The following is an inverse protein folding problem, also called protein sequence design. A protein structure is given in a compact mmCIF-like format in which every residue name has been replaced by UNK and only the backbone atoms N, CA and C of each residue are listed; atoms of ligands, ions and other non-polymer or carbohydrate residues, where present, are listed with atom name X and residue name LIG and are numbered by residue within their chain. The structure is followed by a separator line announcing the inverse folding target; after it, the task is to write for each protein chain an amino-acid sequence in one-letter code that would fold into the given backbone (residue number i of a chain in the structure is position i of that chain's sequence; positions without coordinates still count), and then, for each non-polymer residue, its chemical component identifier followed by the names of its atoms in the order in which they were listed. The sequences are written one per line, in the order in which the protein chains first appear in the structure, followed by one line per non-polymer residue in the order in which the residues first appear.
data_IF_182435335406
#
_entry.id   IF_182435335406
#
_cell.length_a   1.000
_cell.length_b   1.000
_cell.length_c   1.000
_cell.angle_alpha   90.00
_cell.angle_beta   90.00
_cell.angle_gamma   90.00
#
_symmetry.space_group_name_H-M   'P 1'
#
loop_
_entity.id
_entity.type
_entity.pdbx_description
1 polymer ?
#
# COMPACT_ATOMS: atom_id res chain seq x y z
N UNK A 1 -16.30 3.70 24.71
CA UNK A 1 -14.65 3.30 24.56
C UNK A 1 -13.54 4.28 23.73
N UNK A 2 -12.99 4.61 24.24
CA UNK A 2 -11.87 5.32 23.43
C UNK A 2 -10.97 4.08 22.61
N UNK A 3 -11.29 4.16 21.28
CA UNK A 3 -10.27 3.39 20.73
C UNK A 3 -8.99 3.77 20.37
N UNK A 4 -7.93 2.65 20.72
CA UNK A 4 -6.44 2.46 20.86
C UNK A 4 -6.14 2.91 19.35
N UNK A 5 -4.88 3.57 19.21
CA UNK A 5 -4.21 3.88 18.41
C UNK A 5 -3.89 2.91 17.69
N UNK A 6 -4.01 3.50 16.11
CA UNK A 6 -2.99 2.50 14.61
C UNK A 6 -2.00 2.47 14.70
N UNK A 7 -1.35 1.40 14.99
CA UNK A 7 0.40 1.41 15.02
C UNK A 7 0.70 1.13 13.75
N UNK A 8 1.24 1.93 12.36
CA UNK A 8 1.86 1.21 11.20
C UNK A 8 3.28 1.11 11.56
N UNK A 9 4.00 0.39 10.17
CA UNK A 9 5.25 0.35 9.78
C UNK A 9 5.61 0.39 8.55
N UNK A 10 5.91 1.26 7.79
CA UNK A 10 6.39 0.77 6.34
C UNK A 10 7.57 0.27 6.16
N UNK A 11 7.85 -0.56 5.65
CA UNK A 11 8.87 -1.05 5.44
C UNK A 11 9.63 -0.54 4.18
N UNK A 12 10.73 0.19 3.48
CA UNK A 12 10.99 0.57 2.56
C UNK A 12 12.69 0.21 1.66
N UNK A 13 12.15 -1.28 1.29
CA UNK A 13 12.98 -2.08 0.67
C UNK A 13 13.40 -1.93 -0.88
N UNK A 14 14.85 -1.98 -0.76
CA UNK A 14 15.41 -2.15 -2.47
C UNK A 14 15.01 -3.47 -2.51
N UNK A 15 14.19 -3.67 -3.25
CA UNK A 15 13.50 -5.08 -4.27
C UNK A 15 14.65 -5.76 -4.63
N UNK A 16 15.18 -6.50 -4.84
CA UNK A 16 15.75 -7.64 -5.76
C UNK A 16 15.36 -8.07 -6.87
N UNK A 17 14.95 -7.55 -7.96
CA UNK A 17 14.27 -7.83 -9.07
C UNK A 17 14.42 -9.37 -9.71
N UNK A 18 13.17 -10.04 -9.58
CA UNK A 18 12.57 -11.08 -10.26
C UNK A 18 13.12 -12.41 -8.93
N UNK A 19 13.78 -11.86 -7.71
CA UNK A 19 14.15 -12.80 -6.91
C UNK A 19 13.31 -13.00 -5.42
N UNK A 20 12.06 -13.92 -5.97
CA UNK A 20 11.42 -13.96 -4.90
C UNK A 20 11.62 -14.37 -3.61
N UNK A 21 13.01 -15.25 -3.52
CA UNK A 21 13.24 -15.67 -2.27
C UNK A 21 14.20 -14.76 -1.55
N UNK A 22 15.38 -13.95 -2.16
CA UNK A 22 15.70 -13.30 -1.49
C UNK A 22 15.07 -11.93 -0.93
N UNK A 23 13.73 -11.67 -1.51
CA UNK A 23 13.03 -10.67 -0.67
C UNK A 23 11.89 -11.04 -0.02
N UNK A 24 12.02 -12.36 0.26
CA UNK A 24 11.23 -12.67 1.42
C UNK A 24 11.99 -12.91 2.62
N UNK A 25 13.54 -13.13 2.43
CA UNK A 25 14.37 -13.27 3.45
C UNK A 25 14.96 -11.71 3.64
N UNK A 26 14.38 -11.18 3.04
CA UNK A 26 15.12 -9.82 3.37
C UNK A 26 14.00 -9.17 4.35
N UNK A 27 12.39 -9.33 4.04
CA UNK A 27 11.61 -9.07 4.87
C UNK A 27 11.84 -9.72 6.17
N UNK A 28 11.79 -10.85 6.54
CA UNK A 28 12.32 -11.67 7.46
C UNK A 28 13.58 -11.10 8.68
N UNK A 29 14.42 -10.00 7.62
CA UNK A 29 15.07 -9.60 8.17
C UNK A 29 14.48 -8.13 8.78
N UNK A 30 13.82 -7.60 8.24
CA UNK A 30 13.36 -6.38 8.44
C UNK A 30 11.89 -6.44 9.34
N UNK A 31 11.10 -7.01 9.58
CA UNK A 31 9.94 -7.10 10.05
C UNK A 31 10.68 -7.44 11.28
N UNK A 32 11.80 -7.89 11.72
CA UNK A 32 12.55 -8.26 13.71
C UNK A 32 12.44 -6.77 13.83
N UNK A 33 12.79 -6.01 12.85
CA UNK A 33 13.18 -4.20 13.33
C UNK A 33 12.04 -3.39 13.92
N UNK A 34 10.39 -4.11 13.44
CA UNK A 34 9.29 -3.50 13.66
C UNK A 34 9.18 -3.21 15.37
N UNK A 35 8.39 -2.52 15.79
CA UNK A 35 7.96 -2.59 17.20
C UNK A 35 6.84 -3.55 17.32
N UNK A 36 7.12 -4.05 18.52
CA UNK A 36 6.12 -5.11 18.79
C UNK A 36 4.60 -4.42 18.97
N UNK A 37 4.91 -3.68 19.30
CA UNK A 37 2.74 -2.76 19.23
C UNK A 37 2.63 -2.29 17.91
N UNK A 38 3.27 -2.47 16.98
CA UNK A 38 2.90 -2.26 15.54
C UNK A 38 1.73 -3.35 15.22
N UNK A 39 0.37 -2.94 14.78
CA UNK A 39 -0.20 -3.40 13.93
C UNK A 39 -0.77 -3.76 13.04
N UNK A 40 -0.18 -2.98 12.04
CA UNK A 40 0.33 -2.95 10.41
C UNK A 40 1.34 -3.34 9.88
N UNK A 41 2.18 -3.54 9.40
CA UNK A 41 3.30 -3.57 8.49
C UNK A 41 2.70 -3.38 6.76
N UNK A 42 3.39 -2.63 6.23
CA UNK A 42 3.28 -2.63 4.74
C UNK A 42 4.46 -2.13 3.99
N UNK A 43 4.41 -3.05 2.98
CA UNK A 43 5.81 -3.65 1.79
C UNK A 43 5.24 -2.85 0.84
N UNK A 44 6.12 -2.17 -0.21
CA UNK A 44 5.91 -2.20 -1.52
C UNK A 44 4.86 -2.70 -2.57
N UNK A 45 4.89 -1.95 -3.37
CA UNK A 45 3.97 -2.80 -5.06
C UNK A 45 4.90 -3.89 -5.46
N UNK A 46 4.67 -5.00 -5.53
CA UNK A 46 5.04 -5.79 -6.06
C UNK A 46 6.58 -6.40 -5.32
N UNK A 47 6.45 -6.74 -4.51
CA UNK A 47 7.43 -6.41 -3.19
C UNK A 47 8.29 -7.72 -3.29
N UNK A 48 7.79 -8.98 -4.23
CA UNK A 48 8.61 -10.02 -4.13
C UNK A 48 9.41 -10.02 -5.44
N UNK A 49 9.07 -9.19 -6.88
CA UNK A 49 9.44 -9.64 -7.97
C UNK A 49 10.14 -7.88 -8.54
N UNK A 50 9.48 -7.04 -7.74
CA UNK A 50 9.91 -5.92 -8.54
C UNK A 50 8.75 -5.40 -9.80
N UNK A 51 8.70 -4.34 -10.36
CA UNK A 51 8.15 -4.22 -11.48
C UNK A 51 8.34 -4.43 -12.91
N UNK A 52 8.30 -6.01 -12.62
CA UNK A 52 8.71 -6.98 -14.12
C UNK A 52 7.07 -6.30 -15.24
N UNK A 53 7.39 -6.29 -16.14
CA UNK A 53 6.70 -6.00 -17.35
C UNK A 53 7.23 -6.25 -18.76
N UNK A 54 7.66 -7.60 -18.67
CA UNK A 54 8.10 -8.54 -20.14
C UNK A 54 7.40 -10.21 -19.19
N UNK A 55 7.99 -11.12 -20.59
CA UNK A 55 7.70 -12.22 -20.58
C UNK A 55 8.01 -12.88 -19.52
N UNK A 56 8.87 -12.51 -19.04
CA UNK A 56 9.36 -13.39 -17.26
C UNK A 56 8.20 -13.15 -16.11
N UNK A 57 7.84 -12.29 -16.56
CA UNK A 57 6.29 -11.71 -15.21
C UNK A 57 5.47 -13.13 -15.47
N UNK A 58 5.39 -14.46 -16.30
CA UNK A 58 4.98 -15.19 -16.13
C UNK A 58 5.20 -16.63 -15.46
N UNK A 59 6.57 -16.27 -15.26
CA UNK A 59 7.63 -17.61 -14.76
C UNK A 59 7.74 -17.50 -12.74
N UNK A 60 7.29 -15.68 -12.95
CA UNK A 60 7.51 -15.61 -11.45
C UNK A 60 5.52 -15.14 -10.53
N UNK A 61 4.93 -15.37 -11.16
CA UNK A 61 4.00 -15.47 -11.08
C UNK A 61 3.27 -16.48 -10.26
N UNK A 62 2.75 -16.13 -8.85
CA UNK A 62 2.00 -16.94 -8.32
C UNK A 62 0.75 -16.91 -7.95
N UNK A 63 -0.23 -18.01 -7.28
CA UNK A 63 -1.24 -17.85 -7.30
C UNK A 63 -1.48 -17.42 -5.93
N UNK A 64 -3.05 -16.69 -5.23
CA UNK A 64 -3.06 -16.74 -3.80
C UNK A 64 -2.61 -17.81 -2.70
N UNK A 65 -2.83 -18.55 -3.09
CA UNK A 65 -2.25 -20.24 -2.43
C UNK A 65 -1.06 -20.34 -2.58
N UNK A 66 0.03 -19.64 -3.04
CA UNK A 66 1.55 -20.12 -3.45
C UNK A 66 2.17 -19.57 -2.17
N UNK A 67 3.95 -20.03 -2.62
CA UNK A 67 4.69 -19.68 -1.59
C UNK A 67 4.78 -18.65 -0.59
N UNK A 68 4.27 -17.57 -1.59
CA UNK A 68 4.48 -16.00 -0.76
C UNK A 68 3.69 -15.42 0.29
N UNK A 69 1.92 -16.15 -0.23
CA UNK A 69 0.67 -15.70 0.77
C UNK A 69 0.68 -16.26 1.59
N UNK A 70 1.23 -17.93 1.52
CA UNK A 70 1.18 -18.58 3.15
C UNK A 70 2.63 -18.39 3.93
N UNK A 71 3.76 -17.89 3.25
CA UNK A 71 4.80 -17.58 3.95
C UNK A 71 4.61 -16.34 4.91
N UNK A 72 3.70 -14.96 4.18
CA UNK A 72 3.03 -13.97 4.67
C UNK A 72 2.04 -13.88 5.99
N UNK A 73 1.06 -15.08 5.38
CA UNK A 73 0.58 -15.53 6.32
C UNK A 73 1.16 -16.09 8.06
N UNK A 74 1.95 -16.84 8.01
CA UNK A 74 2.89 -17.65 9.00
C UNK A 74 3.31 -16.44 9.62
N UNK A 75 4.21 -15.36 8.91
CA UNK A 75 4.39 -14.21 9.48
C UNK A 75 3.70 -13.32 10.45
N UNK A 76 2.63 -12.77 9.34
CA UNK A 76 1.57 -12.55 10.13
C UNK A 76 1.07 -13.08 11.30
N UNK A 77 0.83 -14.45 11.68
CA UNK A 77 0.31 -14.97 13.01
C UNK A 77 1.22 -14.97 14.02
N UNK A 78 2.74 -15.21 13.35
CA UNK A 78 3.98 -14.94 14.58
C UNK A 78 4.50 -13.93 15.00
N UNK A 79 3.94 -12.92 14.47
CA UNK A 79 4.25 -11.29 15.00
C UNK A 79 3.22 -10.54 15.25
N UNK A 80 1.78 -11.00 15.55
CA UNK A 80 0.34 -11.45 15.75
C UNK A 80 0.44 -9.34 14.91
N UNK A 81 0.41 -9.14 13.45
CA UNK A 81 0.30 -8.08 12.71
C UNK A 81 -0.15 -8.30 11.44
N UNK A 82 -0.93 -7.48 11.10
CA UNK A 82 -1.25 -7.06 9.98
C UNK A 82 -0.26 -7.20 8.93
N UNK A 83 -0.19 -8.05 7.77
CA UNK A 83 1.06 -7.22 6.55
C UNK A 83 0.18 -7.04 5.01
N UNK A 84 0.51 -5.88 5.04
CA UNK A 84 0.16 -5.25 3.46
C UNK A 84 1.03 -4.88 2.41
N UNK A 85 0.79 -5.48 0.88
CA UNK A 85 1.75 -4.94 -0.01
C UNK A 85 0.58 -5.25 -0.96
N UNK A 86 1.68 -5.58 -1.96
CA UNK A 86 1.37 -6.27 -3.42
C UNK A 86 2.08 -7.09 -3.87
N UNK A 87 1.69 -8.28 -4.83
CA UNK A 87 2.56 -9.54 -5.44
C UNK A 87 2.01 -9.75 -6.80
N UNK A 88 3.01 -10.15 -7.80
CA UNK A 88 2.80 -10.93 -8.72
C UNK A 88 1.56 -11.83 -9.21
N UNK A 89 0.54 -11.89 -8.97
CA UNK A 89 -0.73 -13.32 -8.38
C UNK A 89 -1.10 -13.41 -10.09
N UNK A 90 -1.04 -14.70 -10.06
CA UNK A 90 -1.66 -15.47 -11.67
C UNK A 90 -2.89 -16.07 -11.15
N UNK A 91 -3.80 -15.80 -12.20
CA UNK A 91 -5.33 -17.11 -12.39
C UNK A 91 -5.12 -18.17 -13.33
N UNK A 92 -5.79 -18.77 -14.19
CA UNK A 92 -5.30 -19.73 -15.13
C UNK A 92 -4.86 -19.34 -16.44
N UNK A 93 -4.91 -18.40 -16.62
CA UNK A 93 -4.58 -17.17 -17.60
C UNK A 93 -4.19 -16.26 -17.74
N UNK A 94 -4.51 -15.66 -17.03
CA UNK A 94 -4.13 -13.89 -16.25
C UNK A 94 -3.13 -13.52 -15.35
N UNK A 95 -2.39 -12.52 -15.39
CA UNK A 95 -1.69 -12.08 -14.26
C UNK A 95 -2.29 -10.60 -13.98
N UNK A 96 -1.91 -10.37 -12.72
CA UNK A 96 -2.13 -9.48 -11.96
C UNK A 96 -1.24 -8.66 -11.03
N UNK A 97 -1.46 -7.12 -10.70
CA UNK A 97 -0.60 -6.57 -9.56
C UNK A 97 -1.37 -6.52 -8.51
N UNK A 98 -1.67 -7.61 -7.79
CA UNK A 98 -2.74 -8.10 -6.63
C UNK A 98 -2.11 -7.96 -5.09
N UNK A 99 -2.83 -6.45 -4.81
CA UNK A 99 -2.65 -6.10 -3.21
C UNK A 99 -3.20 -7.04 -2.40
N UNK A 100 -2.99 -7.23 -1.29
CA UNK A 100 -2.93 -7.63 -0.17
C UNK A 100 -3.44 -7.17 1.09
N UNK A 101 -4.16 -7.61 1.76
CA UNK A 101 -4.16 -7.15 3.36
C UNK A 101 -4.39 -8.75 4.28
N UNK A 102 -3.34 -8.92 5.16
CA UNK A 102 -3.25 -10.42 6.04
C UNK A 102 -3.50 -10.18 6.92
N UNK A 103 -4.23 -10.66 7.46
CA UNK A 103 -4.75 -10.51 9.35
C UNK A 103 -3.86 -12.02 9.87
N UNK A 104 -3.73 -11.95 11.46
CA UNK A 104 -3.59 -12.84 11.86
C UNK A 104 -4.29 -14.24 11.83
N UNK A 105 -5.22 -13.59 12.16
CA UNK A 105 -6.85 -14.73 11.97
C UNK A 105 -6.93 -15.67 10.24
N UNK A 106 -6.23 -14.96 9.39
CA UNK A 106 -6.43 -15.83 8.60
C UNK A 106 -7.20 -14.78 7.54
N UNK A 107 -8.09 -13.89 7.95
CA UNK A 107 -8.84 -13.00 6.79
C UNK A 107 -7.73 -12.65 5.84
N UNK A 108 -8.60 -12.12 4.84
CA UNK A 108 -7.74 -11.41 4.17
C UNK A 108 -8.53 -10.52 2.73
N UNK A 109 -7.96 -9.91 2.31
CA UNK A 109 -8.56 -8.59 1.33
C UNK A 109 -8.07 -8.54 0.45
N UNK A 110 -8.25 -8.55 -1.02
CA UNK A 110 -7.47 -8.91 -2.26
C UNK A 110 -8.22 -7.72 -3.02
N UNK A 111 -7.16 -7.01 -4.12
CA UNK A 111 -7.63 -5.75 -5.20
C UNK A 111 -6.41 -6.18 -6.16
N UNK A 112 -7.30 -6.52 -7.33
CA UNK A 112 -6.40 -6.22 -8.42
C UNK A 112 -6.12 -4.58 -8.95
N UNK A 113 -5.11 -4.16 -9.30
CA UNK A 113 -4.69 -3.22 -10.15
C UNK A 113 -5.63 -2.54 -10.93
N UNK A 114 -6.35 -1.18 -10.27
CA UNK A 114 -7.35 -0.78 -11.66
C UNK A 114 -6.70 -0.30 -12.68
N UNK A 115 -5.55 0.85 -12.74
CA UNK A 115 -5.00 1.55 -13.54
C UNK A 115 -3.64 0.81 -13.55
N UNK A 116 -3.95 0.37 -14.76
CA UNK A 116 -2.12 0.00 -15.58
C UNK A 116 -1.43 0.86 -16.07
N UNK A 117 0.11 1.10 -15.61
CA UNK A 117 0.87 1.99 -16.00
C UNK A 117 1.04 2.03 -17.30
N UNK A 118 0.20 2.68 -18.28
CA UNK A 118 0.21 2.29 -20.04
C UNK A 118 1.72 2.68 -20.74
N UNK A 119 2.13 3.73 -20.17
CA UNK A 119 3.63 4.28 -20.30
C UNK A 119 4.87 3.01 -20.10
N UNK A 120 4.30 2.13 -19.46
CA UNK A 120 6.27 1.41 -19.35
C UNK A 120 5.19 0.07 -20.10
N UNK A 121 3.94 0.30 -20.66
CA UNK A 121 3.55 -1.38 -21.41
C UNK A 121 2.83 -2.38 -20.24
N UNK A 122 2.84 -2.10 -19.01
CA UNK A 122 2.12 -2.71 -17.71
C UNK A 122 0.74 -3.39 -18.71
N UNK A 123 0.12 -2.86 -19.31
CA UNK A 123 -1.44 -3.52 -19.76
C UNK A 123 -1.28 -4.66 -20.76
N UNK A 124 0.03 -4.66 -21.46
CA UNK A 124 0.64 -6.03 -22.06
C UNK A 124 0.92 -7.08 -21.09
N UNK A 125 0.84 -7.00 -20.33
CA UNK A 125 1.76 -7.69 -19.14
C UNK A 125 0.58 -8.21 -18.39
N UNK A 126 -0.04 -7.69 -17.71
CA UNK A 126 -1.17 -7.10 -16.64
C UNK A 126 -2.50 -7.42 -16.91
N UNK A 127 -3.44 -8.43 -16.88
CA UNK A 127 -5.00 -7.12 -16.44
C UNK A 127 -5.40 -6.63 -16.00
N UNK A 128 -5.73 -5.48 -16.09
CA UNK A 128 -6.58 -4.44 -15.54
C UNK A 128 -7.76 -5.19 -14.01
N UNK A 129 -7.65 -5.01 -12.97
CA UNK A 129 -8.77 -4.90 -12.03
C UNK A 129 -10.25 -4.12 -12.43
N UNK A 130 -11.40 -4.97 -12.19
CA UNK A 130 -12.57 -4.51 -12.79
C UNK A 130 -13.29 -3.94 -11.74
N UNK A 131 -13.19 -4.50 -10.24
CA UNK A 131 -13.55 -3.95 -8.93
C UNK A 131 -12.86 -2.48 -8.47
N UNK A 132 -13.65 -1.97 -7.55
CA UNK A 132 -13.47 -0.39 -7.07
C UNK A 132 -12.31 -1.34 -5.86
N UNK A 133 -11.12 -0.16 -5.30
CA UNK A 133 -10.25 -0.80 -4.09
C UNK A 133 -11.55 -0.87 -3.34
N UNK A 134 -11.33 -1.65 -2.70
CA UNK A 134 -12.13 -2.38 -1.55
C UNK A 134 -11.97 -1.68 0.29
N UNK A 135 -13.00 -0.65 0.42
CA UNK A 135 -12.67 -0.20 2.04
C UNK A 135 -13.00 -1.88 2.93
N UNK A 136 -12.09 -1.67 3.76
CA UNK A 136 -12.85 -3.34 5.18
C UNK A 136 -11.95 -2.62 6.25
N UNK A 137 -12.55 -3.47 7.61
CA UNK A 137 -12.10 -2.37 8.88
C UNK A 137 -11.22 -3.40 9.45
N UNK A 138 -10.63 -2.70 10.21
CA UNK A 138 -9.26 -3.25 10.86
C UNK A 138 -9.20 -2.60 12.07
N UNK A 139 -8.94 -3.65 13.22
CA UNK A 139 -8.62 -2.47 14.64
C UNK A 139 -9.41 -1.39 15.02
N UNK A 140 -10.48 -1.16 14.38
CA UNK A 140 -11.33 0.16 14.69
C UNK A 140 -11.02 1.25 13.60
N UNK A 141 -10.47 1.05 12.39
CA UNK A 141 -10.38 2.05 11.58
C UNK A 141 -10.53 1.44 10.30
N UNK A 142 -11.53 2.00 9.16
CA UNK A 142 -11.86 1.83 7.95
C UNK A 142 -10.36 2.06 7.03
N UNK A 143 -10.09 1.06 6.67
CA UNK A 143 -8.66 1.06 5.49
C UNK A 143 -9.10 1.02 3.91
N UNK A 144 -8.52 1.66 2.86
CA UNK A 144 -8.73 1.47 1.43
C UNK A 144 -6.69 0.91 1.49
N UNK A 145 -6.73 0.49 0.39
CA UNK A 145 -6.13 0.01 -0.50
C UNK A 145 -5.75 0.18 -1.69
N UNK A 146 -4.70 0.46 -2.66
CA UNK A 146 -4.36 0.84 -3.86
C UNK A 146 -3.43 0.84 -4.20
N UNK A 147 -2.82 0.91 -5.37
CA UNK A 147 -1.64 0.37 -5.53
C UNK A 147 -0.86 1.30 -6.76
N UNK A 148 0.30 2.26 -6.87
CA UNK A 148 1.02 3.04 -7.06
C UNK A 148 -0.07 4.09 -8.10
N UNK A 149 0.17 3.71 -9.31
CA UNK A 149 -1.19 4.38 -10.25
C UNK A 149 -2.31 4.89 -9.96
N UNK A 150 -2.99 4.41 -9.58
CA UNK A 150 -4.08 4.19 -8.91
C UNK A 150 -4.28 5.81 -8.49
N UNK A 151 -3.16 6.09 -7.54
CA UNK A 151 -3.09 7.47 -6.65
C UNK A 151 -2.68 8.58 -7.70
N UNK A 152 -3.26 8.16 -8.99
CA UNK A 152 -3.10 9.70 -10.15
C UNK A 152 -4.78 10.06 -10.22
N UNK A 153 -5.89 9.12 -9.93
CA UNK A 153 -6.75 8.98 -10.59
C UNK A 153 -7.95 9.92 -9.31
N UNK A 154 -7.99 11.41 -9.24
CA UNK A 154 -8.34 11.64 -7.95
C UNK A 154 -10.30 10.83 -7.41
N UNK A 155 -10.78 10.86 -8.34
CA UNK A 155 -12.29 10.24 -8.41
C UNK A 155 -11.86 8.86 -7.95
N UNK A 156 -11.25 8.37 -8.14
CA UNK A 156 -11.28 6.89 -8.10
C UNK A 156 -10.61 7.27 -6.69
N UNK A 157 -9.42 7.52 -5.95
CA UNK A 157 -9.15 7.55 -4.38
C UNK A 157 -10.16 8.77 -3.71
N UNK A 158 -11.05 9.13 -4.20
CA UNK A 158 -12.26 9.62 -3.43
C UNK A 158 -12.48 9.31 -1.98
N UNK A 159 -12.71 9.74 -1.15
CA UNK A 159 -13.88 9.04 0.51
C UNK A 159 -14.70 9.88 0.16
N UNK A 160 -15.60 9.14 -0.15
CA UNK A 160 -17.31 9.22 -0.38
C UNK A 160 -18.06 8.93 0.98
N UNK A 161 -18.44 10.54 2.12
CA UNK A 161 -18.96 10.24 3.27
C UNK A 161 -18.12 9.53 4.29
N UNK A 162 -17.00 9.87 4.13
CA UNK A 162 -15.95 9.47 5.23
C UNK A 162 -15.94 7.73 5.25
N UNK A 163 -15.92 7.16 3.99
CA UNK A 163 -15.94 5.87 4.07
C UNK A 163 -14.79 5.35 4.84
N UNK A 164 -13.49 5.50 4.69
CA UNK A 164 -12.11 5.12 4.77
C UNK A 164 -11.77 6.09 6.07
N UNK A 165 -10.54 5.73 7.11
CA UNK A 165 -10.08 6.02 7.54
C UNK A 165 -8.78 6.78 7.25
N UNK A 166 -8.14 5.74 6.70
CA UNK A 166 -6.42 5.47 6.33
C UNK A 166 -6.85 5.30 4.62
N UNK A 167 -6.15 5.84 4.05
CA UNK A 167 -5.22 5.22 2.54
C UNK A 167 -3.89 5.02 2.61
N UNK A 168 -4.15 3.60 2.19
CA UNK A 168 -2.33 2.76 2.20
C UNK A 168 -2.48 2.47 0.63
N UNK A 169 -1.68 2.98 0.22
CA UNK A 169 -1.13 3.49 -1.50
C UNK A 169 0.65 2.65 -1.66
N UNK A 170 0.77 1.30 -1.96
CA UNK A 170 1.90 0.85 -2.08
C UNK A 170 2.38 0.88 -3.63
N UNK A 171 3.82 1.08 -3.50
CA UNK A 171 4.44 1.48 -5.01
C UNK A 171 5.93 1.32 -5.31
N UNK A 172 5.70 1.38 -6.68
CA UNK A 172 7.32 1.28 -7.40
C UNK A 172 7.35 2.76 -8.37
N UNK A 173 7.57 3.83 -7.50
CA UNK A 173 7.50 4.69 -7.86
C UNK A 173 9.11 5.38 -8.30
N UNK A 174 9.59 5.89 -9.29
CA UNK A 174 10.84 6.46 -9.77
C UNK A 174 11.13 7.71 -9.09
N UNK A 175 12.30 7.78 -8.72
CA UNK A 175 12.81 9.31 -7.99
C UNK A 175 12.67 10.29 -8.59
N UNK A 176 12.82 10.12 -10.16
CA UNK A 176 12.51 11.41 -11.31
C UNK A 176 11.17 11.76 -11.17
N UNK A 177 9.90 11.30 -10.20
CA UNK A 177 8.92 11.59 -10.06
C UNK A 177 8.19 11.82 -8.94
N UNK A 178 9.30 11.87 -7.57
CA UNK A 178 9.39 11.77 -6.58
C UNK A 178 8.45 13.18 -6.00
N UNK A 179 8.31 14.31 -6.23
CA UNK A 179 8.16 14.98 -6.14
C UNK A 179 6.36 14.89 -6.28
N UNK A 180 5.99 14.18 -7.60
CA UNK A 180 4.44 14.01 -7.60
C UNK A 180 4.02 13.46 -6.89
N UNK A 181 4.48 12.15 -6.72
CA UNK A 181 4.46 11.17 -5.96
C UNK A 181 4.00 11.47 -4.02
N UNK A 182 4.78 12.05 -4.09
CA UNK A 182 4.53 13.29 -2.34
C UNK A 182 3.67 14.04 -2.17
N UNK A 183 3.43 14.99 -3.67
CA UNK A 183 2.32 15.91 -3.57
C UNK A 183 0.69 15.31 -3.82
N UNK A 184 0.96 14.55 -4.19
CA UNK A 184 -0.77 13.57 -4.37
C UNK A 184 -1.00 12.53 -3.57
N UNK A 185 0.17 12.08 -2.25
CA UNK A 185 -0.56 11.22 -1.06
C UNK A 185 -0.69 12.61 -0.37
N UNK A 186 0.02 13.86 0.05
CA UNK A 186 -0.20 14.73 0.81
C UNK A 186 -1.90 15.18 0.05
N UNK A 187 -2.17 15.52 -0.79
CA UNK A 187 -3.37 16.19 -1.75
C UNK A 187 -4.67 14.76 -1.43
N UNK A 188 -4.56 13.70 -0.92
CA UNK A 188 -5.31 12.47 -0.50
C UNK A 188 -5.77 12.42 0.42
N UNK A 189 -4.37 13.22 1.64
CA UNK A 189 -4.34 13.04 2.83
C UNK A 189 -6.24 14.04 2.83
N UNK A 190 -5.28 15.23 2.29
CA UNK A 190 -6.47 16.75 2.84
C UNK A 190 -7.58 16.62 1.80
N UNK A 191 -7.79 16.45 1.14
CA UNK A 191 -9.03 16.49 0.10
C UNK A 191 -10.42 15.47 0.49
N UNK A 192 -9.17 13.70 1.57
CA UNK A 192 -10.21 12.91 2.04
C UNK A 192 -10.25 12.94 3.42
N UNK A 193 -9.74 13.97 4.50
CA UNK A 193 -9.76 13.98 5.82
C UNK A 193 -9.45 12.81 5.98
N UNK A 194 -8.08 12.07 5.80
CA UNK A 194 -8.10 10.53 6.37
C UNK A 194 -6.23 10.59 6.22
N UNK A 195 -5.85 10.00 6.74
CA UNK A 195 -4.58 9.24 6.61
C UNK A 195 -3.71 8.62 5.77
N UNK A 196 -2.81 8.78 5.64
CA UNK A 196 -2.14 8.35 3.99
C UNK A 196 -0.95 7.91 4.44
N UNK A 197 -0.91 6.20 4.36
CA UNK A 197 0.50 5.43 4.02
C UNK A 197 1.43 5.39 2.85
N UNK A 198 2.11 6.16 2.53
CA UNK A 198 2.35 5.52 0.99
C UNK A 198 3.91 5.09 1.37
N UNK A 199 3.82 4.02 0.84
CA UNK A 199 5.31 2.85 0.76
C UNK A 199 5.36 3.01 -0.86
N UNK A 200 7.18 3.19 -0.97
CA UNK A 200 7.45 3.29 -2.01
C UNK A 200 8.80 2.26 -1.65
N UNK A 201 9.33 1.67 -2.87
CA UNK A 201 10.83 0.70 -3.13
C UNK A 201 11.46 1.72 -3.22
N UNK A 202 12.76 1.55 -2.56
CA UNK A 202 14.28 2.49 -2.92
C UNK A 202 14.99 1.86 -3.79
N UNK A 203 16.04 2.15 -4.28
CA UNK A 203 17.39 1.70 -4.96
C UNK A 203 17.47 1.44 -6.77
N UNK A 204 17.48 0.61 -7.13
CA UNK A 204 17.72 0.68 -8.53
C UNK A 204 17.09 -0.47 -9.22
N UNK A 205 16.55 -0.61 -10.65
CA UNK A 205 16.10 -1.61 -11.18
C UNK A 205 16.85 -2.06 -12.28
N UNK A 206 16.84 -2.87 -13.13
CA UNK A 206 18.17 -3.46 -13.67
C UNK A 206 18.45 -2.49 -15.11
N UNK A 207 17.50 -1.66 -15.52
CA UNK A 207 17.38 -0.66 -16.72
C UNK A 207 18.08 0.49 -16.17
N UNK A 208 18.64 0.51 -14.93
CA UNK A 208 19.39 2.00 -13.86
C UNK A 208 18.29 2.48 -13.56
N UNK A 209 16.64 2.91 -13.52
CA UNK A 209 15.89 3.88 -12.95
C UNK A 209 16.19 3.37 -11.81
N UNK A 210 16.26 4.78 -10.94
CA UNK A 210 16.54 5.00 -9.76
C UNK A 210 15.08 4.96 -8.97
N UNK A 211 14.71 4.79 -7.64
CA UNK A 211 13.73 4.85 -6.66
C UNK A 211 14.56 5.23 -5.50
N UNK A 212 14.02 6.40 -4.61
CA UNK A 212 14.27 7.44 -3.60
C UNK A 212 14.78 6.56 -2.67
N UNK A 213 15.80 6.74 -1.61
CA UNK A 213 15.49 6.48 -0.26
C UNK A 213 14.85 7.66 0.77
N UNK A 214 13.89 6.90 1.46
CA UNK A 214 13.00 8.34 2.34
C UNK A 214 12.12 8.42 1.04
N UNK A 215 11.48 7.95 0.16
CA UNK A 215 10.53 7.75 -0.90
C UNK A 215 9.05 7.44 0.27
N UNK A 216 9.07 7.27 1.45
CA UNK A 216 7.67 6.84 1.57
C UNK A 216 7.49 7.57 3.20
N UNK A 217 6.26 7.85 3.42
CA UNK A 217 6.09 8.76 4.18
C UNK A 217 3.95 8.41 5.02
N UNK A 218 3.87 8.27 6.16
CA UNK A 218 2.91 9.00 6.60
C UNK A 218 2.66 10.24 7.04
N UNK A 219 1.16 10.15 6.16
CA UNK A 219 0.74 11.94 6.69
C UNK A 219 -0.64 11.37 7.05
N UNK A 220 -0.34 12.71 8.16
CA UNK A 220 -1.65 12.76 8.60
C UNK A 220 -2.74 13.66 7.79
N UNK A 221 -4.02 13.84 8.25
CA UNK A 221 -5.23 14.37 7.62
C UNK A 221 -5.14 15.78 7.23
N UNK A 222 -4.25 16.67 7.50
CA UNK A 222 -3.94 18.32 7.57
C UNK A 222 -2.64 18.01 6.40
N UNK A 223 -2.02 16.92 6.24
CA UNK A 223 -1.06 17.19 5.32
C UNK A 223 0.52 16.81 5.43
N UNK A 224 0.64 17.14 7.03
CA UNK A 224 1.50 16.92 7.79
C UNK A 224 2.22 15.55 7.47
N UNK A 225 3.21 15.11 7.54
CA UNK A 225 4.50 13.88 7.96
C UNK A 225 4.24 13.78 9.16
N UNK A 226 3.86 12.82 9.45
CA UNK A 226 4.06 12.27 10.77
C UNK A 226 4.99 10.58 11.05
N UNK A 227 5.41 10.21 10.04
CA UNK A 227 5.76 9.26 10.22
C UNK A 227 7.58 9.01 11.15
N UNK A 228 7.94 7.89 11.80
CA UNK A 228 9.38 8.48 12.27
C UNK A 228 10.40 7.55 11.76
N UNK A 229 11.23 8.10 10.93
CA UNK A 229 12.61 6.86 10.38
C UNK A 229 12.78 6.67 11.60
N UNK A 230 13.13 5.04 11.77
CA UNK A 230 13.54 4.61 12.76
C UNK A 230 15.02 4.59 11.85
N UNK A 231 15.69 3.46 12.42
CA UNK A 231 17.32 3.04 11.85
C UNK A 231 17.19 2.58 10.23
N UNK A 232 16.44 2.58 9.70
CA UNK A 232 16.33 1.91 8.57
C UNK A 232 15.99 0.51 8.20
N UNK A 233 15.17 0.17 7.21
CA UNK A 233 14.26 0.66 6.32
C UNK A 233 12.89 1.00 6.98
N UNK A 234 12.69 0.68 8.14
CA UNK A 234 11.51 1.27 9.17
C UNK A 234 10.96 2.60 9.08
N UNK A 235 9.32 2.54 8.60
CA UNK A 235 9.21 4.16 9.55
C UNK A 235 7.57 3.87 9.63
N UNK A 236 7.58 3.81 11.12
CA UNK A 236 6.68 3.75 12.30
C UNK A 236 6.17 5.17 12.12
N UNK A 237 4.42 5.18 13.05
CA UNK A 237 3.70 6.02 13.04
C UNK A 237 2.29 5.67 13.80
N UNK A 238 2.00 6.44 15.05
CA UNK A 238 0.57 6.15 15.88
C UNK A 238 -0.13 7.09 14.89
N UNK A 239 -1.73 6.08 13.91
CA UNK A 239 -3.02 6.69 13.85
C UNK A 239 -3.92 7.06 14.80
N UNK A 240 -4.16 8.21 15.17
CA UNK A 240 -5.50 8.34 16.55
C UNK A 240 -6.80 8.79 15.58
N UNK A 241 -7.35 7.56 15.83
CA UNK A 241 -9.05 7.43 15.67
C UNK A 241 -9.72 8.69 16.04
N UNK A 242 -9.51 8.43 17.54
CA UNK A 242 -10.15 9.92 18.43
C UNK A 242 -9.41 11.61 17.81
N UNK A 243 -8.45 11.36 17.40
CA UNK A 243 -7.84 13.10 16.78
C UNK A 243 -8.83 13.19 15.42
N UNK A 244 -8.95 11.63 14.80
CA UNK A 244 -8.98 12.32 13.42
C UNK A 244 -10.74 12.45 13.11
N UNK A 245 -11.67 11.79 13.79
CA UNK A 245 -13.29 11.89 14.72
C UNK A 245 -13.37 13.22 14.92
N UNK A 246 -12.19 13.99 15.71
CA UNK A 246 -12.60 15.26 16.26
C UNK A 246 -12.10 16.24 15.53
N UNK A 247 -11.31 16.08 14.44
CA UNK A 247 -11.04 16.84 13.12
C UNK A 247 -11.96 17.08 12.03
N UNK A 248 -12.89 16.11 11.77
CA UNK A 248 -14.01 15.85 10.94
C UNK A 248 -14.93 16.42 11.46
N UNK A 249 -14.94 16.24 12.74
CA UNK A 249 -16.38 16.99 13.79
C UNK A 249 -16.25 18.48 13.55
N UNK A 250 -14.87 19.19 13.83
CA UNK A 250 -14.51 20.60 13.43
C UNK A 250 -14.45 20.92 12.37
N UNK A 251 -14.10 20.43 11.37
CA UNK A 251 -13.70 21.00 9.74
C UNK A 251 -14.37 20.00 8.73
N UNK A 252 -16.03 19.99 8.98
CA UNK A 252 -16.81 18.66 7.89
C UNK A 252 -16.82 18.85 6.84
N UNK A 253 -15.80 19.66 5.64
CA UNK A 253 -15.60 19.60 4.29
C UNK A 253 -16.17 18.69 3.44
N UNK A 254 -15.94 17.53 3.72
CA UNK A 254 -17.01 16.10 3.41
C UNK A 254 -18.20 16.53 2.88
N UNK A 255 -18.82 17.25 3.80
CA UNK A 255 -20.25 17.50 3.80
C UNK A 255 -21.16 18.15 2.74
N UNK A 256 -19.68 19.26 1.95
CA UNK A 256 -20.10 20.18 0.86
C UNK A 256 -19.47 19.77 -0.10
N UNK A 257 -19.50 17.95 0.07
CA UNK A 257 -18.54 17.36 -1.60
C UNK A 257 -19.67 17.22 -2.34
N UNK A 258 -19.16 17.44 -3.75
CA UNK A 258 -20.17 16.92 -4.92
C UNK A 258 -20.93 15.48 -5.02
N UNK A 259 -21.96 15.08 -5.36
CA UNK A 259 -22.74 13.76 -5.63
C UNK A 259 -22.11 13.08 -6.75
N UNK A 260 -21.58 12.40 -6.69
CA UNK A 260 -21.01 11.60 -8.16
C UNK A 260 -21.10 9.86 -7.78
N UNK A 261 -21.86 9.21 -9.32
CA UNK A 261 -21.35 7.63 -9.08
C UNK A 261 -20.48 7.10 -10.47
N UNK A 262 -19.43 6.47 -9.52
CA UNK A 262 -18.18 5.95 -10.28
C UNK A 262 -18.88 4.73 -11.03
N UNK A 263 -18.72 4.94 -12.18
CA UNK A 263 -19.46 3.85 -13.14
C UNK A 263 -18.19 3.05 -13.67
N UNK A 264 -18.24 1.27 -13.24
CA UNK A 264 -16.69 0.61 -13.12
C UNK A 264 -17.31 -0.25 -15.19
#
# INVERSE_FOLDING_TARGET
MISRNLRVALIEDNVAWGDKYANLEQLGRNIKNVSDETDVVILPELFTTGFVVDQSARELAERNTGETIQYLKELSKYYNVAIAGSFLASTASQLYNRAFFLEPNDEEVLYDKRHLFTMSGEQNIYNQGLSKAPVFRFRGMNIKLIVCYDLRFPVFCRNVNNEFDVLIVVANWPKVRLNAWKTLLQARAIENECYVCGVNRCGKDPKGLEYAFGGSWVIDYKGKIIGEKSTSPVIEADLSPADLARFREKFPAWRDADKFSFML
#
